data_IF_674931429751
#
_entry.id   IF_674931429751
#
_cell.length_a   1.000
_cell.length_b   1.000
_cell.length_c   1.000
_cell.angle_alpha   90.00
_cell.angle_beta   90.00
_cell.angle_gamma   90.00
#
_symmetry.space_group_name_H-M   'P 1'
#
loop_
_entity.id
_entity.type
_entity.pdbx_description
1 polymer ?
#
# COMPACT_ATOMS: atom_id res chain seq x y z
N UNK A 1 32.58 41.51 16.42
CA UNK A 1 32.45 42.43 15.21
C UNK A 1 32.13 41.46 14.04
N UNK A 2 30.72 42.35 13.40
CA UNK A 2 30.74 41.25 11.83
C UNK A 2 29.49 39.75 12.16
N UNK A 3 28.13 40.13 12.36
CA UNK A 3 26.84 40.04 12.76
C UNK A 3 25.77 40.77 12.05
N UNK A 4 25.94 41.55 11.07
CA UNK A 4 24.96 42.38 10.52
C UNK A 4 25.34 42.38 9.04
N UNK A 5 25.19 41.35 8.48
CA UNK A 5 25.23 41.81 6.82
C UNK A 5 24.44 40.38 5.82
N UNK A 6 22.80 39.47 7.00
CA UNK A 6 22.54 38.78 6.05
C UNK A 6 21.00 38.89 6.59
N UNK A 7 20.51 39.79 7.04
CA UNK A 7 19.16 40.71 6.80
C UNK A 7 18.54 41.68 5.78
N UNK A 8 18.60 41.41 4.55
CA UNK A 8 18.64 42.35 4.06
C UNK A 8 18.13 42.17 2.19
N UNK A 9 17.42 40.30 1.94
CA UNK A 9 17.64 40.23 0.80
C UNK A 9 16.12 38.98 1.07
N UNK A 10 14.93 39.30 1.50
CA UNK A 10 13.53 38.60 1.47
C UNK A 10 12.17 39.44 1.78
N UNK A 11 12.78 41.15 0.81
CA UNK A 11 11.10 41.75 0.92
C UNK A 11 11.21 42.65 -0.34
N UNK A 12 11.14 41.70 -1.33
CA UNK A 12 11.08 42.53 -2.75
C UNK A 12 10.53 41.04 -3.32
N UNK A 13 9.12 40.89 -3.37
CA UNK A 13 8.00 40.33 -4.26
C UNK A 13 7.15 40.14 -4.26
N UNK A 14 6.26 41.68 -3.77
CA UNK A 14 4.80 41.40 -3.42
C UNK A 14 4.46 42.27 -4.15
N UNK A 15 3.60 42.61 -5.46
CA UNK A 15 2.39 43.60 -6.22
C UNK A 15 2.89 43.42 -7.74
N UNK A 16 2.13 42.69 -7.99
CA UNK A 16 1.28 42.84 -9.30
C UNK A 16 0.47 41.99 -9.28
N UNK A 17 -1.05 42.67 -8.75
CA UNK A 17 -2.26 42.76 -9.12
C UNK A 17 -2.73 44.08 -10.19
N UNK A 18 -3.09 43.70 -10.77
CA UNK A 18 -4.31 44.76 -12.07
C UNK A 18 -4.28 44.35 -13.09
N UNK A 19 -5.94 43.23 -13.52
CA UNK A 19 -7.02 44.06 -14.02
C UNK A 19 -6.66 44.09 -15.78
N UNK A 20 -7.44 43.63 -16.14
CA UNK A 20 -8.41 43.62 -17.67
C UNK A 20 -9.82 43.21 -17.03
N UNK A 21 -10.29 44.19 -17.09
CA UNK A 21 -12.08 43.80 -17.63
C UNK A 21 -12.11 44.42 -18.57
N UNK A 22 -13.51 43.95 -19.23
CA UNK A 22 -14.50 44.33 -19.98
C UNK A 22 -14.52 44.87 -21.48
N UNK A 23 -15.75 44.48 -22.17
CA UNK A 23 -16.68 44.83 -23.09
C UNK A 23 -16.66 43.68 -24.11
N UNK A 24 -17.83 42.79 -23.77
CA UNK A 24 -19.10 43.07 -24.23
C UNK A 24 -19.37 42.80 -25.94
N UNK A 25 -20.21 42.10 -26.16
CA UNK A 25 -22.20 42.27 -26.62
C UNK A 25 -22.94 41.70 -27.05
N UNK A 26 -24.04 41.31 -26.66
CA UNK A 26 -25.32 41.12 -26.99
C UNK A 26 -25.40 40.55 -28.63
N UNK A 27 -25.92 39.88 -28.56
CA UNK A 27 -27.02 39.39 -30.04
C UNK A 27 -28.55 38.59 -29.67
N UNK A 28 -29.51 38.76 -29.30
CA UNK A 28 -30.98 38.06 -29.21
C UNK A 28 -30.82 37.25 -31.17
N UNK A 29 -31.83 36.82 -30.67
CA UNK A 29 -33.01 36.26 -31.63
C UNK A 29 -33.98 35.06 -32.06
N UNK A 30 -34.98 34.88 -30.89
CA UNK A 30 -35.84 34.68 -31.65
C UNK A 30 -36.32 34.07 -33.12
N UNK A 31 -37.18 32.77 -33.01
CA UNK A 31 -38.09 32.55 -33.56
C UNK A 31 -38.70 30.98 -33.79
N UNK A 32 -39.81 31.09 -33.24
CA UNK A 32 -40.81 30.26 -33.22
C UNK A 32 -41.21 29.71 -34.86
N UNK A 33 -41.79 28.60 -34.89
CA UNK A 33 -42.98 28.23 -35.54
C UNK A 33 -43.79 26.90 -35.66
N UNK A 34 -44.45 26.38 -35.19
CA UNK A 34 -45.46 25.35 -35.11
C UNK A 34 -46.04 24.63 -36.52
N UNK A 35 -45.91 23.45 -36.51
CA UNK A 35 -46.56 22.53 -37.73
C UNK A 35 -46.95 21.25 -37.18
N UNK A 36 -48.57 21.38 -36.68
CA UNK A 36 -49.81 20.34 -36.81
C UNK A 36 -49.59 19.85 -37.87
N UNK A 37 -49.93 17.84 -37.21
CA UNK A 37 -50.61 16.88 -38.48
C UNK A 37 -50.00 15.45 -37.63
N UNK A 38 -50.98 15.02 -37.31
CA UNK A 38 -52.61 13.54 -37.30
C UNK A 38 -52.29 12.64 -38.02
N UNK A 39 -52.63 11.83 -36.89
CA UNK A 39 -53.04 10.46 -37.52
C UNK A 39 -52.86 9.36 -37.54
N UNK A 40 -52.93 7.87 -36.70
CA UNK A 40 -53.45 6.65 -37.09
C UNK A 40 -52.67 5.51 -37.83
N UNK A 41 -52.51 4.67 -37.05
CA UNK A 41 -52.87 3.37 -36.81
C UNK A 41 -52.38 2.38 -36.12
N UNK A 42 -53.25 1.88 -34.93
CA UNK A 42 -52.68 0.70 -34.21
C UNK A 42 -52.53 -0.61 -34.70
N UNK A 43 -51.34 -1.32 -34.48
CA UNK A 43 -51.51 -2.65 -34.93
C UNK A 43 -50.86 -3.45 -33.50
N UNK A 44 -51.31 -4.39 -33.04
CA UNK A 44 -50.98 -5.54 -32.35
C UNK A 44 -49.71 -6.24 -32.49
N UNK A 45 -48.85 -5.82 -31.65
CA UNK A 45 -47.61 -7.19 -32.20
C UNK A 45 -47.13 -7.66 -31.23
N UNK A 46 -46.97 -8.76 -30.53
CA UNK A 46 -46.41 -9.62 -29.47
C UNK A 46 -44.90 -9.33 -28.95
N UNK A 47 -45.27 -9.18 -28.28
CA UNK A 47 -44.27 -8.59 -27.28
C UNK A 47 -43.32 -9.88 -26.91
N UNK A 48 -42.56 -10.56 -27.64
CA UNK A 48 -40.82 -11.83 -27.42
C UNK A 48 -40.07 -11.37 -26.27
N UNK A 49 -40.19 -11.33 -25.15
CA UNK A 49 -39.05 -10.47 -24.50
C UNK A 49 -37.70 -11.21 -24.71
N UNK A 50 -36.92 -10.82 -25.89
CA UNK A 50 -35.42 -10.92 -26.04
C UNK A 50 -34.64 -10.26 -24.86
N UNK A 51 -34.13 -10.82 -24.02
CA UNK A 51 -33.28 -10.60 -22.99
C UNK A 51 -32.05 -10.42 -23.89
N UNK A 52 -31.60 -9.24 -24.33
CA UNK A 52 -30.51 -8.74 -24.57
C UNK A 52 -29.88 -8.41 -23.57
N UNK A 53 -29.07 -9.47 -23.43
CA UNK A 53 -27.53 -9.43 -23.24
C UNK A 53 -26.56 -8.12 -23.76
N UNK A 54 -26.67 -6.94 -22.93
CA UNK A 54 -25.97 -5.78 -23.52
C UNK A 54 -24.54 -6.21 -23.13
N UNK A 55 -23.47 -6.76 -24.77
CA UNK A 55 -22.26 -6.69 -24.56
C UNK A 55 -22.04 -5.05 -24.99
N UNK A 56 -22.18 -4.49 -23.29
CA UNK A 56 -20.88 -3.31 -23.61
C UNK A 56 -19.65 -3.81 -24.03
N UNK A 57 -18.92 -2.59 -25.22
CA UNK A 57 -17.84 -3.60 -25.60
C UNK A 57 -16.41 -3.57 -24.98
N UNK A 58 -15.84 -5.09 -24.47
CA UNK A 58 -14.76 -4.89 -23.66
C UNK A 58 -14.11 -3.37 -24.17
N UNK A 59 -13.73 -2.60 -22.76
CA UNK A 59 -12.80 -1.25 -22.44
C UNK A 59 -11.47 -2.58 -22.82
N UNK A 60 -10.74 -1.84 -23.97
CA UNK A 60 -9.51 -2.62 -24.57
C UNK A 60 -8.24 -1.68 -23.81
N UNK A 61 -8.36 -0.49 -23.06
CA UNK A 61 -7.36 0.05 -22.59
C UNK A 61 -7.00 -0.57 -21.22
N UNK A 62 -5.33 -0.66 -21.03
CA UNK A 62 -5.00 -0.99 -20.20
C UNK A 62 -5.13 -0.48 -18.40
N UNK A 63 -5.26 -1.38 -17.85
CA UNK A 63 -5.35 -1.20 -16.38
C UNK A 63 -3.87 0.01 -15.72
N UNK A 64 -3.87 0.73 -15.64
CA UNK A 64 -2.64 1.70 -15.10
C UNK A 64 -2.63 0.49 -12.88
N UNK A 65 -1.44 0.44 -13.20
CA UNK A 65 -1.51 -0.05 -11.88
C UNK A 65 -0.14 0.24 -11.72
N UNK A 66 -0.39 0.82 -9.98
CA UNK A 66 0.70 1.30 -9.38
C UNK A 66 1.42 0.38 -8.29
N UNK A 67 2.57 -0.02 -7.85
CA UNK A 67 3.33 -0.55 -7.46
C UNK A 67 3.87 0.31 -6.35
N UNK A 68 4.55 -0.12 -5.26
CA UNK A 68 5.71 0.48 -4.59
C UNK A 68 6.85 -0.40 -4.03
N UNK A 69 8.21 0.29 -3.99
CA UNK A 69 9.37 -0.69 -3.49
C UNK A 69 8.84 -1.51 -2.25
N UNK A 70 9.86 -2.45 -1.90
CA UNK A 70 9.74 -3.20 -0.77
C UNK A 70 8.90 -4.16 -0.95
N UNK A 71 8.16 -5.10 0.31
CA UNK A 71 7.60 -6.21 0.54
C UNK A 71 6.03 -6.29 -0.21
N UNK A 72 5.42 -4.63 -0.20
CA UNK A 72 4.00 -4.58 -1.33
C UNK A 72 3.69 -5.09 -2.21
N UNK A 73 5.05 -4.29 -3.07
CA UNK A 73 5.43 -4.81 -4.75
C UNK A 73 6.00 -6.12 -4.72
N UNK A 74 6.61 -6.81 -4.04
CA UNK A 74 7.35 -7.96 -4.29
C UNK A 74 6.09 -9.25 -4.58
N UNK A 75 5.14 -9.20 -4.67
CA UNK A 75 3.67 -9.86 -5.05
C UNK A 75 3.78 -9.52 -6.59
N UNK A 76 3.86 -8.78 -7.09
CA UNK A 76 3.72 -8.16 -8.42
C UNK A 76 4.41 -8.44 -9.31
N UNK A 77 6.01 -8.83 -8.62
CA UNK A 77 6.86 -8.55 -9.74
C UNK A 77 7.26 -10.13 -11.23
N UNK A 78 6.76 -11.31 -11.31
CA UNK A 78 5.99 -11.81 -12.17
C UNK A 78 5.11 -11.79 -12.82
N UNK A 79 3.92 -10.92 -12.25
CA UNK A 79 3.15 -10.42 -13.01
C UNK A 79 3.51 -9.36 -13.92
N UNK A 80 4.67 -8.39 -13.66
CA UNK A 80 5.03 -7.41 -14.21
C UNK A 80 5.86 -7.94 -15.38
N UNK A 81 6.68 -8.93 -15.00
CA UNK A 81 7.55 -9.80 -16.22
C UNK A 81 6.51 -9.82 -17.69
N UNK A 82 5.60 -10.52 -16.88
CA UNK A 82 5.19 -11.45 -17.73
C UNK A 82 3.95 -10.03 -18.60
N UNK A 83 2.95 -9.02 -17.88
CA UNK A 83 2.34 -7.63 -18.88
C UNK A 83 3.58 -7.56 -19.41
N UNK A 84 4.71 -7.01 -19.18
CA UNK A 84 6.13 -6.46 -19.86
C UNK A 84 6.55 -7.41 -21.56
N UNK A 85 6.14 -8.06 -21.15
CA UNK A 85 6.38 -9.43 -22.73
C UNK A 85 5.27 -9.55 -23.31
N UNK A 86 4.06 -9.13 -22.74
CA UNK A 86 2.73 -9.35 -23.49
C UNK A 86 1.94 -10.85 -23.42
N UNK A 87 2.70 -11.43 -21.60
CA UNK A 87 1.92 -13.07 -21.83
C UNK A 87 1.14 -13.07 -20.75
N UNK A 88 0.61 -11.59 -20.23
CA UNK A 88 -0.90 -11.50 -19.42
C UNK A 88 -1.92 -11.76 -20.12
N UNK A 89 -3.30 -12.68 -19.86
CA UNK A 89 -4.44 -12.17 -20.18
C UNK A 89 -5.00 -10.96 -20.23
N UNK A 90 -4.99 -10.25 -19.07
CA UNK A 90 -5.37 -9.10 -19.11
C UNK A 90 -4.27 -7.82 -19.61
N UNK A 91 -4.56 -6.48 -19.99
CA UNK A 91 -3.64 -5.61 -20.03
C UNK A 91 -3.36 -4.27 -19.09
N UNK A 92 -1.99 -4.60 -18.57
CA UNK A 92 -1.23 -3.69 -17.44
C UNK A 92 -0.55 -2.55 -18.15
N UNK A 93 -0.68 -0.99 -17.55
CA UNK A 93 0.64 -0.82 -17.52
C UNK A 93 1.05 -0.54 -15.79
N UNK A 94 2.24 -1.25 -15.73
CA UNK A 94 2.58 -1.39 -14.24
C UNK A 94 3.74 -0.34 -13.94
N UNK A 95 3.60 0.69 -13.32
CA UNK A 95 4.12 2.28 -12.73
C UNK A 95 4.47 1.68 -11.21
N UNK A 96 6.13 2.17 -11.23
CA UNK A 96 6.55 2.02 -9.97
C UNK A 96 6.72 3.34 -9.22
N UNK A 97 5.70 3.49 -8.07
CA UNK A 97 6.03 4.99 -7.63
C UNK A 97 7.14 4.90 -6.50
N UNK A 98 7.49 6.38 -6.96
CA UNK A 98 8.67 6.58 -5.78
C UNK A 98 8.66 6.14 -4.24
N UNK A 99 7.71 6.67 -4.05
CA UNK A 99 7.16 6.00 -2.56
C UNK A 99 5.69 6.01 -2.68
N UNK A 100 5.26 5.52 -1.22
CA UNK A 100 3.33 5.42 -0.72
C UNK A 100 2.50 6.58 -0.93
N UNK A 101 3.55 7.93 -0.89
CA UNK A 101 2.92 9.11 -1.15
C UNK A 101 2.29 9.55 -2.43
N UNK A 102 3.17 9.22 -3.15
CA UNK A 102 3.81 9.31 -4.96
C UNK A 102 2.06 7.99 -5.59
N UNK A 103 2.50 7.23 -5.13
CA UNK A 103 1.21 6.30 -5.14
C UNK A 103 0.00 6.56 -4.63
N UNK A 104 -0.42 7.19 -3.53
CA UNK A 104 -1.47 7.87 -2.91
C UNK A 104 -2.03 8.72 -3.89
N UNK A 105 -1.09 9.55 -4.30
CA UNK A 105 -1.29 10.58 -5.24
C UNK A 105 -2.09 10.64 -6.62
N UNK A 106 -0.96 9.73 -7.47
CA UNK A 106 -1.61 9.01 -8.63
C UNK A 106 -2.93 8.42 -8.49
N UNK A 107 -3.52 7.88 -7.30
CA UNK A 107 -4.98 7.25 -6.82
C UNK A 107 -5.82 8.44 -6.71
N UNK A 108 -5.47 9.51 -6.35
CA UNK A 108 -6.24 10.60 -5.80
C UNK A 108 -6.57 11.54 -6.80
N UNK A 109 -5.20 11.64 -8.32
CA UNK A 109 -5.67 12.23 -9.04
C UNK A 109 -6.54 11.35 -10.13
N UNK A 110 -6.71 10.16 -10.03
CA UNK A 110 -7.28 9.18 -11.34
C UNK A 110 -6.04 8.73 -12.44
N UNK A 111 -4.89 9.08 -11.98
CA UNK A 111 -4.13 8.65 -12.82
C UNK A 111 -3.76 6.90 -12.55
N UNK A 112 -3.76 6.29 -11.65
CA UNK A 112 -4.08 4.83 -11.11
C UNK A 112 -5.46 4.26 -11.37
N UNK A 113 -5.56 3.11 -11.74
CA UNK A 113 -6.66 2.44 -11.47
C UNK A 113 -6.27 1.12 -10.49
N UNK A 114 -5.61 0.77 -10.11
CA UNK A 114 -5.08 -0.11 -9.16
C UNK A 114 -3.82 0.38 -8.50
N UNK A 115 -3.82 0.32 -7.22
CA UNK A 115 -2.29 0.69 -6.54
C UNK A 115 -2.14 -0.19 -4.83
N UNK A 116 -1.13 -0.06 -4.79
CA UNK A 116 -0.32 -0.81 -4.16
C UNK A 116 0.43 0.07 -2.51
N UNK A 117 -0.52 -0.18 -1.43
CA UNK A 117 -0.49 0.74 -0.36
C UNK A 117 -0.38 0.12 1.11
N UNK A 118 -0.11 0.89 2.08
CA UNK A 118 -0.53 0.55 3.44
C UNK A 118 -2.05 0.11 3.73
N UNK A 119 -1.91 -0.98 4.53
CA UNK A 119 -3.91 -1.03 4.36
C UNK A 119 -4.12 0.09 5.54
N UNK A 120 -3.77 0.94 6.48
CA UNK A 120 -4.48 2.11 7.33
C UNK A 120 -4.60 3.13 6.33
N UNK A 121 -3.38 3.04 5.80
CA UNK A 121 -3.95 4.19 4.53
C UNK A 121 -5.37 4.21 3.43
N UNK A 122 -5.28 2.94 3.19
CA UNK A 122 -6.39 2.52 2.86
C UNK A 122 -7.98 3.17 3.71
N UNK A 123 -7.95 2.48 4.71
CA UNK A 123 -9.08 2.73 5.88
C UNK A 123 -8.59 4.21 5.84
N UNK A 124 -7.65 5.00 6.26
CA UNK A 124 -7.83 6.72 6.38
C UNK A 124 -8.30 7.24 5.44
N UNK A 125 -8.27 6.96 3.97
CA UNK A 125 -8.67 7.85 2.72
C UNK A 125 -10.33 7.46 2.62
N UNK A 126 -10.75 6.33 3.22
CA UNK A 126 -12.52 5.66 3.19
C UNK A 126 -12.72 6.74 4.08
N UNK A 127 -12.05 6.55 5.36
CA UNK A 127 -12.04 7.74 6.28
C UNK A 127 -12.27 8.91 5.90
N UNK A 128 -11.77 9.71 5.00
CA UNK A 128 -11.74 10.76 4.91
C UNK A 128 -12.86 11.29 3.93
N UNK A 129 -13.64 10.04 2.98
CA UNK A 129 -14.89 10.17 2.21
C UNK A 129 -14.11 9.80 0.63
N UNK A 130 -12.74 9.34 0.56
CA UNK A 130 -12.09 9.19 -0.29
C UNK A 130 -12.83 8.01 -1.19
N UNK A 131 -13.12 7.64 -2.42
CA UNK A 131 -13.48 6.53 -3.49
C UNK A 131 -12.53 5.48 -2.91
N UNK A 132 -12.59 4.63 -2.12
CA UNK A 132 -11.15 3.56 -2.52
C UNK A 132 -11.85 2.41 -1.39
N UNK A 133 -11.86 0.71 -2.29
CA UNK A 133 -12.12 -0.72 -1.96
C UNK A 133 -10.85 -1.09 -2.19
N UNK A 134 -10.51 -2.10 -0.81
CA UNK A 134 -9.35 -3.18 -0.59
C UNK A 134 -9.57 -4.39 -1.93
N UNK A 135 -9.31 -4.47 -2.47
CA UNK A 135 -9.25 -5.95 -3.44
C UNK A 135 -8.49 -6.79 -2.65
N UNK A 136 -7.41 -7.07 -2.44
CA UNK A 136 -6.55 -7.72 -1.67
C UNK A 136 -5.41 -7.32 -0.81
N UNK A 137 -5.79 -8.02 0.35
CA UNK A 137 -3.88 -7.94 1.09
C UNK A 137 -3.13 -8.95 0.89
N UNK A 138 -2.00 -8.50 0.62
CA UNK A 138 -0.90 -8.97 -0.24
C UNK A 138 0.38 -9.09 0.70
N UNK A 139 0.60 -8.21 1.82
CA UNK A 139 1.56 -8.42 2.71
C UNK A 139 1.16 -8.68 3.97
N UNK A 140 1.56 -9.31 4.72
CA UNK A 140 1.31 -9.11 6.33
C UNK A 140 2.47 -8.75 6.90
N UNK A 141 2.92 -8.95 8.31
CA UNK A 141 3.93 -8.32 8.90
C UNK A 141 5.07 -8.47 8.48
N UNK A 142 6.03 -7.68 8.26
CA UNK A 142 7.57 -7.18 7.65
C UNK A 142 8.88 -6.60 8.53
N UNK A 143 8.09 -6.42 9.84
CA UNK A 143 9.16 -5.86 10.93
C UNK A 143 9.82 -7.04 11.87
N UNK A 144 11.22 -6.74 12.09
CA UNK A 144 11.97 -7.28 12.90
C UNK A 144 12.84 -6.86 13.74
N UNK A 145 12.58 -7.07 15.26
CA UNK A 145 13.67 -6.65 15.53
C UNK A 145 15.48 -7.24 15.51
N UNK A 146 16.42 -6.68 15.29
CA UNK A 146 17.55 -6.98 15.37
C UNK A 146 18.33 -6.88 16.36
N UNK A 147 19.20 -7.60 16.29
CA UNK A 147 19.95 -7.54 17.72
C UNK A 147 21.59 -7.56 17.10
N UNK A 148 22.61 -6.90 17.98
CA UNK A 148 23.88 -6.75 17.54
C UNK A 148 24.74 -7.39 18.71
N UNK A 149 24.01 -6.96 20.11
CA UNK A 149 24.48 -8.27 20.94
C UNK A 149 24.93 -9.74 21.42
N UNK A 150 24.08 -10.05 20.56
CA UNK A 150 23.25 -11.95 20.86
C UNK A 150 22.36 -11.96 21.95
N UNK A 151 22.26 -10.94 22.78
CA UNK A 151 21.92 -11.42 24.31
C UNK A 151 19.96 -11.24 23.84
N UNK A 152 19.38 -11.44 22.83
CA UNK A 152 18.36 -11.04 22.51
C UNK A 152 17.48 -12.71 21.95
N UNK A 153 16.39 -13.02 22.61
CA UNK A 153 16.42 -14.79 21.69
C UNK A 153 14.86 -14.43 21.95
N UNK A 154 14.06 -14.05 22.72
CA UNK A 154 12.75 -13.83 22.75
C UNK A 154 12.45 -12.42 23.24
N UNK A 155 10.91 -12.20 22.69
CA UNK A 155 10.52 -11.07 23.04
C UNK A 155 10.34 -10.62 24.60
N UNK A 156 10.74 -10.98 25.81
CA UNK A 156 10.51 -10.71 27.18
C UNK A 156 11.93 -10.45 27.07
N UNK A 157 13.15 -10.98 26.22
CA UNK A 157 14.49 -10.27 26.89
C UNK A 157 15.15 -8.53 26.28
N UNK A 158 13.66 -8.52 25.36
CA UNK A 158 13.24 -6.87 25.65
C UNK A 158 13.47 -6.00 27.17
N UNK A 159 12.70 -6.65 28.09
CA UNK A 159 12.61 -5.75 29.62
C UNK A 159 13.71 -4.69 29.80
N UNK A 160 13.77 -3.71 29.46
CA UNK A 160 14.54 -3.26 30.08
C UNK A 160 15.49 -2.08 29.15
N UNK A 161 15.30 -2.85 28.12
CA UNK A 161 16.27 -1.98 26.50
C UNK A 161 16.08 -1.29 26.04
N UNK A 162 16.78 -0.76 25.41
CA UNK A 162 16.24 0.40 24.57
C UNK A 162 16.63 -0.40 22.98
N UNK A 163 15.33 0.15 21.84
CA UNK A 163 15.01 -0.21 20.80
C UNK A 163 14.88 0.46 19.62
N UNK A 164 15.78 1.08 18.89
CA UNK A 164 15.59 2.19 17.81
C UNK A 164 15.09 1.69 16.44
N UNK A 165 13.62 2.68 16.36
CA UNK A 165 12.72 2.24 15.16
C UNK A 165 12.74 3.64 14.82
N UNK A 166 11.74 3.10 13.18
CA UNK A 166 11.40 4.39 12.32
C UNK A 166 9.87 4.35 13.03
N UNK A 167 9.36 5.29 12.22
CA UNK A 167 7.70 5.71 12.21
C UNK A 167 7.24 5.91 13.23
N UNK A 168 7.95 7.15 14.18
CA UNK A 168 7.08 7.39 15.42
C UNK A 168 6.06 8.43 15.11
N UNK A 169 5.02 8.13 15.77
CA UNK A 169 3.38 8.23 15.43
C UNK A 169 2.28 7.67 14.30
N UNK A 170 3.65 6.54 13.59
CA UNK A 170 2.75 6.02 13.23
C UNK A 170 2.59 3.85 13.25
N UNK A 171 2.24 3.15 12.24
CA UNK A 171 2.08 2.11 12.73
C UNK A 171 3.27 0.88 13.00
N UNK A 172 4.64 1.34 12.99
CA UNK A 172 5.55 0.51 13.00
C UNK A 172 5.87 0.54 14.89
N UNK A 173 5.19 2.50 15.24
CA UNK A 173 5.73 2.32 16.45
C UNK A 173 4.12 1.60 17.22
N UNK A 174 3.02 1.64 16.95
CA UNK A 174 1.92 0.97 17.39
C UNK A 174 2.06 -0.85 17.49
N UNK A 175 2.36 -0.89 16.49
CA UNK A 175 2.85 -2.58 16.46
C UNK A 175 4.01 -3.47 16.98
N UNK A 176 4.84 -1.97 17.40
CA UNK A 176 5.87 -2.66 18.79
C UNK A 176 5.19 -2.83 19.67
N UNK A 177 4.73 -1.11 20.61
CA UNK A 177 4.05 -0.79 21.83
C UNK A 177 3.15 -1.98 21.98
N UNK A 178 2.05 -2.75 21.13
CA UNK A 178 0.81 -3.84 21.25
C UNK A 178 1.75 -4.52 21.60
N UNK A 179 2.85 -5.26 20.89
CA UNK A 179 3.41 -6.97 20.55
C UNK A 179 4.38 -6.39 22.13
N UNK A 180 4.88 -5.63 22.45
CA UNK A 180 5.56 -5.31 23.78
C UNK A 180 4.52 -5.54 25.39
N UNK A 181 2.95 -4.75 25.19
CA UNK A 181 2.33 -4.64 26.10
C UNK A 181 1.19 -6.22 25.94
N UNK A 182 1.45 -6.75 24.72
CA UNK A 182 0.66 -8.01 25.05
C UNK A 182 1.58 -8.89 25.61
N UNK A 183 2.60 -8.99 25.72
CA UNK A 183 3.72 -9.93 25.86
C UNK A 183 4.21 -9.41 27.73
N UNK A 184 3.74 -9.04 27.92
CA UNK A 184 4.11 -8.17 28.98
C UNK A 184 5.15 -7.67 29.65
N UNK A 185 5.85 -7.22 28.46
CA UNK A 185 7.37 -6.38 28.69
C UNK A 185 7.32 -4.90 28.69
N UNK A 186 7.98 -4.74 29.84
CA UNK A 186 7.92 -3.40 30.27
C UNK A 186 9.06 -2.92 30.09
N UNK A 187 9.33 -1.25 30.89
CA UNK A 187 10.27 -0.50 31.06
C UNK A 187 11.43 -0.31 29.29
N UNK A 188 10.55 -0.82 28.01
CA UNK A 188 11.70 -0.28 27.17
C UNK A 188 11.78 0.83 26.52
N UNK A 189 12.28 1.02 26.58
CA UNK A 189 13.21 2.86 25.94
C UNK A 189 13.03 2.51 24.15
N UNK A 190 12.17 3.22 23.68
CA UNK A 190 11.73 3.55 21.84
C UNK A 190 12.73 4.71 21.79
N UNK A 191 13.95 4.80 20.84
CA UNK A 191 14.20 6.01 20.44
C UNK A 191 13.71 5.83 18.77
N UNK A 192 13.66 6.78 18.39
CA UNK A 192 13.03 7.31 16.75
C UNK A 192 14.07 7.70 15.84
N UNK A 193 14.57 6.84 14.84
CA UNK A 193 15.43 7.85 13.66
C UNK A 193 14.22 8.02 12.65
N UNK A 194 14.66 8.93 11.29
CA UNK A 194 13.81 8.91 9.83
C UNK A 194 13.87 7.98 9.43
N UNK A 195 14.59 7.52 8.90
CA UNK A 195 14.96 6.12 7.87
C UNK A 195 15.32 4.76 8.57
N UNK A 196 15.03 3.78 7.96
CA UNK A 196 16.08 2.38 8.39
C UNK A 196 17.23 2.65 8.17
N UNK A 197 17.52 3.26 6.92
CA UNK A 197 18.79 3.08 6.30
C UNK A 197 20.04 4.03 7.43
N UNK A 198 19.24 4.80 7.55
CA UNK A 198 20.21 5.42 8.89
C UNK A 198 20.62 4.74 10.50
N UNK A 199 19.74 3.93 10.73
CA UNK A 199 19.61 2.89 11.81
C UNK A 199 20.41 1.82 11.45
N UNK A 200 20.68 1.58 10.17
CA UNK A 200 21.28 0.23 9.61
C UNK A 200 22.41 0.65 10.00
N UNK A 201 23.28 1.92 9.35
CA UNK A 201 24.38 2.41 9.36
C UNK A 201 24.85 2.90 11.03
N UNK A 202 23.80 2.90 11.72
CA UNK A 202 23.92 3.20 13.34
C UNK A 202 24.22 1.79 13.99
N UNK A 203 23.46 0.52 13.57
CA UNK A 203 23.92 -0.98 14.17
C UNK A 203 25.36 -0.94 13.19
N UNK A 204 25.78 -0.85 11.93
CA UNK A 204 26.94 -1.13 11.60
C UNK A 204 27.92 -0.57 12.25
N UNK A 205 27.85 0.60 12.62
CA UNK A 205 28.62 1.13 13.37
C UNK A 205 29.15 1.00 14.99
N UNK A 206 28.02 0.57 15.15
CA UNK A 206 27.77 0.11 17.01
C UNK A 206 27.09 1.08 18.02
N UNK A 207 26.83 2.18 17.48
CA UNK A 207 26.13 3.10 18.04
C UNK A 207 24.61 2.93 18.24
N UNK A 208 24.13 1.97 17.58
CA UNK A 208 22.60 1.13 17.84
C UNK A 208 22.73 -0.45 18.16
N UNK A 209 22.53 -0.66 19.09
CA UNK A 209 22.87 -2.58 19.80
C UNK A 209 21.54 -3.09 18.95
N UNK A 210 20.55 -2.61 19.47
CA UNK A 210 18.66 -2.97 18.99
C UNK A 210 17.98 -2.55 18.54
N UNK A 211 17.59 -2.70 17.06
CA UNK A 211 16.51 -2.04 16.12
C UNK A 211 15.32 -2.81 16.11
N UNK A 212 14.20 -2.39 15.50
CA UNK A 212 13.53 -2.63 14.61
C UNK A 212 13.50 -1.98 13.54
N UNK A 213 13.25 -2.91 12.49
CA UNK A 213 13.71 -2.68 11.04
C UNK A 213 12.60 -3.70 10.25
N UNK A 214 11.98 -2.54 8.92
CA UNK A 214 11.18 -3.64 8.31
C UNK A 214 11.90 -4.53 7.01
N UNK A 215 11.72 -5.51 6.68
CA UNK A 215 12.36 -5.98 5.08
C UNK A 215 12.03 -4.84 4.08
N UNK A 216 13.44 -4.92 3.28
CA UNK A 216 14.60 -5.69 2.99
C UNK A 216 15.37 -5.12 3.91
N UNK A 217 15.30 -4.27 4.74
CA UNK A 217 16.28 -3.34 5.47
C UNK A 217 16.97 -4.09 6.53
N UNK A 218 15.77 -5.15 7.18
CA UNK A 218 16.68 -5.61 8.00
C UNK A 218 17.98 -6.42 7.50
N UNK A 219 17.11 -7.53 6.22
CA UNK A 219 18.49 -8.07 5.78
C UNK A 219 19.28 -7.55 4.96
N UNK A 220 19.41 -6.18 4.33
CA UNK A 220 20.98 -5.62 4.13
C UNK A 220 21.40 -5.37 5.43
N UNK A 221 20.99 -4.97 6.54
CA UNK A 221 21.84 -4.89 7.55
C UNK A 221 22.83 -5.94 8.43
N UNK A 222 21.85 -7.46 8.25
CA UNK A 222 22.49 -8.05 8.35
C UNK A 222 23.95 -8.43 7.66
N UNK A 223 23.41 -8.23 5.85
CA UNK A 223 24.34 -8.46 5.47
C UNK A 223 25.73 -7.56 5.19
N UNK A 224 25.20 -6.17 5.59
CA UNK A 224 26.71 -5.33 5.98
C UNK A 224 27.43 -5.41 7.06
N UNK A 225 26.31 -5.90 8.20
CA UNK A 225 26.89 -6.15 9.74
C UNK A 225 28.05 -7.24 8.97
N UNK A 226 27.39 -8.47 8.56
CA UNK A 226 28.76 -9.41 8.51
C UNK A 226 29.74 -9.38 7.11
N UNK A 227 29.65 -8.29 6.36
CA UNK A 227 31.02 -7.31 5.99
C UNK A 227 32.33 -6.87 6.84
N UNK A 228 31.19 -6.36 7.80
CA UNK A 228 32.30 -5.69 8.68
C UNK A 228 32.57 -5.79 9.70
N UNK A 229 32.81 -7.57 9.99
CA UNK A 229 32.99 -8.58 10.65
C UNK A 229 32.24 -8.80 12.31
N UNK A 230 30.70 -7.81 12.00
CA UNK A 230 29.94 -7.85 12.89
C UNK A 230 28.70 -8.47 12.84
N UNK A 231 28.26 -9.55 14.08
CA UNK A 231 27.14 -10.05 14.04
C UNK A 231 25.70 -9.63 14.07
N UNK A 232 25.10 -8.60 13.36
CA UNK A 232 23.65 -8.34 13.53
C UNK A 232 22.59 -9.39 12.90
N UNK A 233 21.81 -9.93 13.44
CA UNK A 233 20.74 -11.01 13.42
C UNK A 233 19.15 -10.06 13.41
N UNK A 234 18.29 -10.28 12.45
CA UNK A 234 16.87 -10.41 12.89
C UNK A 234 16.70 -11.88 14.00
N UNK A 235 16.10 -11.43 15.23
CA UNK A 235 15.94 -12.43 16.43
C UNK A 235 14.67 -12.32 16.54
N UNK A 236 13.84 -11.36 16.71
CA UNK A 236 11.78 -11.40 16.33
C UNK A 236 11.20 -10.92 15.31
N UNK A 237 11.01 -12.27 14.71
CA UNK A 237 9.71 -11.40 13.79
C UNK A 237 8.15 -11.03 14.60
N UNK A 238 7.84 -10.05 13.99
CA UNK A 238 6.38 -8.88 14.99
C UNK A 238 5.33 -10.00 14.10
N UNK A 239 5.64 -10.36 13.25
CA UNK A 239 4.01 -11.04 12.64
C UNK A 239 4.18 -12.37 13.18
N UNK A 240 5.02 -13.28 13.48
CA UNK A 240 5.21 -14.23 14.31
C UNK A 240 4.86 -13.94 15.82
N UNK A 241 5.38 -13.25 16.58
CA UNK A 241 4.23 -13.01 17.85
C UNK A 241 3.33 -12.21 17.64
N UNK A 242 2.65 -11.32 16.78
CA UNK A 242 1.41 -11.28 16.60
C UNK A 242 0.28 -12.40 15.95
N UNK A 243 0.54 -13.38 15.43
CA UNK A 243 -0.16 -14.44 15.39
C UNK A 243 0.16 -15.35 16.82
N UNK A 244 0.62 -15.45 17.75
CA UNK A 244 0.65 -15.95 18.83
C UNK A 244 -0.44 -15.25 19.54
N UNK A 245 -0.23 -13.76 19.90
CA UNK A 245 -1.30 -12.89 20.58
C UNK A 245 -2.45 -12.83 19.85
N UNK A 246 -3.28 -13.19 18.68
CA UNK A 246 -3.70 -13.32 17.43
C UNK A 246 -4.69 -14.78 17.88
N UNK A 247 -4.15 -16.10 18.42
CA UNK A 247 -4.34 -17.22 18.54
C UNK A 247 -5.97 -17.39 18.90
N UNK A 248 -6.70 -18.37 18.16
CA UNK A 248 -7.86 -18.06 18.50
C UNK A 248 -8.91 -17.08 17.81
N UNK A 249 -8.23 -16.24 16.96
CA UNK A 249 -9.05 -14.59 16.58
C UNK A 249 -8.74 -15.42 15.03
N UNK A 250 -9.47 -14.26 14.20
CA UNK A 250 -9.39 -14.20 12.96
C UNK A 250 -8.42 -12.83 12.66
N UNK A 251 -7.98 -11.61 13.48
CA UNK A 251 -6.70 -11.00 13.60
C UNK A 251 -5.10 -11.34 12.96
N UNK A 252 -4.89 -10.84 11.23
CA UNK A 252 -3.76 -10.81 11.08
C UNK A 252 -3.10 -9.33 10.81
N UNK A 253 -1.75 -9.77 11.22
CA UNK A 253 -0.99 -8.10 10.75
C UNK A 253 -1.08 -8.33 9.42
N UNK A 254 -2.16 -7.94 8.65
CA UNK A 254 -1.64 -7.42 7.56
C UNK A 254 -1.59 -5.97 6.79
N UNK A 255 -0.78 -5.79 6.32
CA UNK A 255 0.25 -4.73 6.62
C UNK A 255 0.12 -3.81 4.71
N UNK A 256 -0.01 -4.39 4.20
CA UNK A 256 -0.26 -3.89 1.96
C UNK A 256 -1.41 -4.68 2.29
N UNK A 257 -1.60 -3.86 0.70
CA UNK A 257 -2.55 -4.06 -0.06
C UNK A 257 -2.57 -3.50 -1.31
N UNK A 258 -3.85 -3.87 -2.25
CA UNK A 258 -3.94 -3.55 -3.14
C UNK A 258 -5.53 -2.95 -3.69
N UNK A 259 -5.82 -2.01 -3.93
CA UNK A 259 -6.95 -0.99 -4.03
C UNK A 259 -7.67 -0.08 -5.39
N UNK A 260 -8.38 -0.44 -5.58
CA UNK A 260 -8.97 0.15 -6.57
C UNK A 260 -10.07 1.55 -6.11
N UNK A 261 -10.57 2.39 -6.96
CA UNK A 261 -12.17 2.61 -6.52
C UNK A 261 -12.99 2.00 -7.02
N UNK A 262 -14.09 2.59 -6.08
CA UNK A 262 -15.43 1.77 -6.00
C UNK A 262 -16.14 2.06 -7.29
N UNK A 263 -15.49 3.20 -8.20
CA UNK A 263 -16.13 3.74 -9.53
C UNK A 263 -15.59 3.31 -10.26
N UNK A 264 -14.74 2.49 -10.79
CA UNK A 264 -13.45 1.57 -11.15
C UNK A 264 -14.21 0.48 -11.08
N UNK A 265 -14.17 0.05 -9.71
CA UNK A 265 -14.49 -1.06 -9.61
C UNK A 265 -16.08 -2.05 -10.38
N UNK A 266 -17.06 -1.23 -10.84
CA UNK A 266 -18.37 -0.95 -10.66
C UNK A 266 -18.20 -1.21 -12.51
N UNK A 267 -17.32 0.05 -12.85
CA UNK A 267 -17.54 -0.66 -14.48
C UNK A 267 -16.74 -1.29 -14.78
N UNK A 268 -15.54 -1.86 -14.04
CA UNK A 268 -14.57 -3.01 -15.03
C UNK A 268 -14.21 -4.31 -14.02
N UNK A 269 -15.70 -4.82 -13.50
CA UNK A 269 -15.66 -5.84 -12.57
C UNK A 269 -14.50 -6.93 -13.08
N UNK A 270 -15.02 -7.44 -14.58
CA UNK A 270 -14.18 -8.35 -15.08
C UNK A 270 -12.57 -8.42 -14.96
N UNK A 271 -12.36 -7.11 -15.51
CA UNK A 271 -10.97 -6.83 -15.35
C UNK A 271 -10.14 -6.84 -13.79
N UNK A 272 -10.92 -6.27 -12.69
CA UNK A 272 -10.62 -6.66 -11.97
C UNK A 272 -10.34 -7.75 -11.23
N UNK A 273 -11.24 -8.85 -11.41
CA UNK A 273 -11.20 -10.23 -11.15
C UNK A 273 -10.47 -11.03 -11.93
N UNK A 274 -10.18 -10.77 -13.13
CA UNK A 274 -8.92 -10.95 -14.42
C UNK A 274 -7.30 -10.44 -13.46
N UNK A 275 -7.30 -9.09 -13.35
CA UNK A 275 -5.96 -8.46 -11.97
C UNK A 275 -6.12 -9.74 -10.94
N UNK A 276 -6.78 -9.58 -9.85
CA UNK A 276 -7.22 -10.33 -9.13
C UNK A 276 -6.47 -12.21 -9.14
N UNK A 277 -6.88 -12.71 -10.75
CA UNK A 277 -6.51 -13.92 -10.35
C UNK A 277 -4.92 -14.66 -10.94
N UNK A 278 -4.35 -12.85 -12.21
CA UNK A 278 -3.52 -13.29 -12.61
C UNK A 278 -2.24 -12.49 -11.02
N UNK A 279 -2.42 -11.96 -10.29
CA UNK A 279 -2.07 -11.51 -9.43
C UNK A 279 -1.62 -12.30 -7.73
N UNK A 280 -2.44 -12.88 -7.85
CA UNK A 280 -2.64 -14.62 -7.12
C UNK A 280 -1.54 -15.01 -7.72
N UNK A 281 -1.67 -15.74 -8.90
CA UNK A 281 -0.71 -16.25 -9.72
C UNK A 281 0.77 -15.94 -9.92
N UNK A 282 0.93 -14.62 -9.36
CA UNK A 282 2.31 -13.87 -9.88
C UNK A 282 2.98 -13.92 -8.13
N UNK A 283 2.12 -14.06 -6.77
CA UNK A 283 2.58 -13.86 -5.78
C UNK A 283 2.51 -15.51 -5.75
N UNK A 284 2.24 -16.82 -6.28
CA UNK A 284 2.63 -17.94 -6.21
C UNK A 284 3.69 -18.15 -6.96
N UNK A 285 4.03 -17.70 -7.97
CA UNK A 285 5.07 -17.77 -8.47
C UNK A 285 6.39 -17.15 -7.56
N UNK A 286 6.25 -16.07 -6.84
CA UNK A 286 7.62 -15.47 -6.09
C UNK A 286 7.98 -16.46 -5.06
N UNK A 287 6.82 -16.69 -4.94
CA UNK A 287 7.13 -17.84 -3.35
C UNK A 287 7.60 -19.20 -3.95
N UNK A 288 7.11 -19.54 -5.16
CA UNK A 288 7.62 -21.10 -5.90
C UNK A 288 8.78 -20.68 -6.49
N UNK A 289 9.58 -19.75 -6.36
CA UNK A 289 10.96 -19.67 -7.00
C UNK A 289 11.22 -18.71 -6.89
N UNK A 290 12.18 -18.54 -5.33
CA UNK A 290 12.94 -16.57 -4.91
C UNK A 290 13.92 -16.72 -5.23
N UNK A 291 14.63 -17.34 -6.74
CA UNK A 291 15.49 -16.77 -6.87
C UNK A 291 15.47 -16.22 -8.37
N UNK A 292 14.26 -16.75 -9.23
CA UNK A 292 13.55 -15.84 -10.08
C UNK A 292 13.11 -14.59 -9.54
N UNK A 293 12.42 -14.68 -8.62
CA UNK A 293 11.02 -13.08 -7.86
C UNK A 293 12.75 -12.56 -7.78
N UNK A 294 14.26 -13.00 -7.10
CA UNK A 294 14.77 -12.20 -6.62
C UNK A 294 15.54 -11.23 -7.52
N UNK A 295 15.78 -12.02 -9.26
CA UNK A 295 15.96 -11.26 -10.18
C UNK A 295 14.86 -10.45 -11.06
N UNK A 296 14.18 -10.45 -10.80
CA UNK A 296 13.05 -9.69 -10.90
C UNK A 296 12.41 -8.41 -10.50
N UNK A 297 12.48 -8.79 -9.14
CA UNK A 297 12.80 -7.38 -8.12
C UNK A 297 13.59 -6.43 -8.55
N UNK A 298 15.19 -7.29 -8.72
CA UNK A 298 15.98 -6.34 -9.20
C UNK A 298 15.98 -5.71 -10.47
N UNK A 299 15.36 -6.71 -11.52
CA UNK A 299 14.89 -5.73 -12.80
C UNK A 299 13.93 -4.44 -13.09
N UNK A 300 13.17 -5.00 -12.19
CA UNK A 300 11.73 -3.84 -11.55
C UNK A 300 12.04 -2.83 -10.68
N UNK A 301 13.43 -3.00 -9.81
CA UNK A 301 13.34 -1.61 -8.83
C UNK A 301 12.91 -1.86 -7.68
N UNK A 302 12.18 -3.20 -7.73
CA UNK A 302 11.02 -3.69 -6.33
C UNK A 302 11.96 -3.51 -5.07
N UNK A 303 13.15 -4.54 -5.38
CA UNK A 303 14.44 -4.67 -4.40
C UNK A 303 15.37 -4.57 -4.82
N UNK A 304 16.29 -3.38 -4.58
CA UNK A 304 17.70 -2.63 -5.26
C UNK A 304 18.94 -3.65 -5.88
N UNK A 305 18.75 -5.10 -5.36
CA UNK A 305 19.83 -5.92 -5.47
C UNK A 305 19.03 -7.35 -5.21
N UNK A 306 19.63 -8.10 -6.36
CA UNK A 306 18.68 -9.86 -6.55
C UNK A 306 19.62 -10.29 -5.20
N UNK A 307 20.70 -9.98 -4.78
CA UNK A 307 21.09 -10.90 -3.74
C UNK A 307 20.69 -10.48 -1.97
N UNK A 308 20.40 -9.40 -2.38
CA UNK A 308 19.44 -8.72 -1.15
C UNK A 308 18.12 -9.65 -1.06
N UNK A 309 17.20 -8.92 -2.13
CA UNK A 309 16.24 -9.84 -2.24
C UNK A 309 15.68 -11.38 -2.43
N UNK A 310 16.56 -12.17 -2.69
CA UNK A 310 16.97 -13.63 -2.65
C UNK A 310 16.75 -13.69 -1.14
N UNK A 311 17.20 -13.14 -0.02
CA UNK A 311 17.23 -13.22 1.32
C UNK A 311 15.99 -12.91 2.12
N UNK A 312 15.84 -11.58 1.35
CA UNK A 312 14.33 -10.83 1.79
C UNK A 312 13.12 -11.50 1.97
N UNK A 313 13.14 -12.21 0.62
CA UNK A 313 11.69 -12.81 0.28
C UNK A 313 11.15 -13.69 0.79
N UNK A 314 11.74 -14.46 1.64
CA UNK A 314 10.94 -15.59 2.38
C UNK A 314 10.44 -14.52 3.72
N UNK A 315 10.96 -13.36 3.85
CA UNK A 315 10.79 -13.12 5.58
C UNK A 315 9.81 -11.66 5.18
N UNK A 316 9.78 -11.20 3.48
CA UNK A 316 8.63 -10.19 3.49
C UNK A 316 7.05 -10.58 3.93
N UNK A 317 6.73 -11.70 4.37
CA UNK A 317 5.37 -12.53 4.67
C UNK A 317 4.47 -11.78 3.56
N UNK A 318 4.55 -12.90 2.27
CA UNK A 318 3.96 -12.16 0.84
C UNK A 318 2.52 -12.87 1.02
N UNK A 319 1.83 -12.83 0.56
CA UNK A 319 0.24 -13.73 0.46
C UNK A 319 -0.84 -12.91 -0.15
N UNK A 320 -2.18 -13.61 -0.16
CA UNK A 320 -2.55 -13.05 -1.02
C UNK A 320 -3.86 -13.52 -0.06
N UNK A 321 -5.01 -12.72 0.34
CA UNK A 321 -5.94 -12.35 1.23
C UNK A 321 -7.15 -11.81 0.57
N UNK A 322 -8.39 -12.41 0.30
CA UNK A 322 -9.79 -11.64 -0.12
C UNK A 322 -10.99 -11.95 0.17
N UNK A 323 -12.01 -10.89 -0.04
CA UNK A 323 -12.93 -11.29 0.87
C UNK A 323 -13.41 -11.45 2.28
N UNK A 324 -14.00 -12.77 2.70
CA UNK A 324 -14.76 -12.55 4.07
C UNK A 324 -12.98 -12.58 5.32
N UNK A 325 -12.79 -13.40 4.46
CA UNK A 325 -10.84 -13.69 5.32
C UNK A 325 -10.11 -12.34 5.93
N UNK A 326 -10.37 -12.20 4.45
CA UNK A 326 -9.78 -10.59 4.09
C UNK A 326 -10.10 -9.58 5.30
N UNK A 327 -11.51 -9.14 5.23
CA UNK A 327 -12.27 -8.58 5.49
C UNK A 327 -11.51 -8.83 7.62
N UNK A 328 -12.04 -9.95 7.70
CA UNK A 328 -11.79 -10.69 9.85
C UNK A 328 -10.60 -9.96 9.96
N UNK A 329 -9.58 -10.48 9.29
CA UNK A 329 -8.03 -10.40 9.59
C UNK A 329 -7.86 -8.76 9.91
N UNK A 330 -8.26 -8.13 8.51
CA UNK A 330 -8.16 -6.39 9.03
C UNK A 330 -9.10 -6.02 9.94
N UNK A 331 -9.87 -6.34 10.14
CA UNK A 331 -10.58 -5.88 11.10
C UNK A 331 -10.51 -5.96 12.82
N UNK A 332 -9.67 -7.43 12.69
CA UNK A 332 -8.36 -7.13 13.88
C UNK A 332 -7.32 -5.87 14.03
N UNK A 333 -6.58 -6.01 13.23
CA UNK A 333 -5.51 -5.25 12.70
C UNK A 333 -5.71 -3.87 13.07
N UNK A 334 -7.10 -3.28 12.61
CA UNK A 334 -7.46 -2.20 12.59
C UNK A 334 -8.31 -1.65 13.90
N UNK A 335 -8.98 -2.31 14.55
CA UNK A 335 -9.22 -2.55 16.19
C UNK A 335 -8.05 -2.24 16.97
N UNK A 336 -6.56 -2.49 16.71
CA UNK A 336 -5.18 -2.46 17.33
C UNK A 336 -5.03 -1.18 16.85
N UNK A 337 -4.84 -0.62 15.98
CA UNK A 337 -4.74 0.43 15.74
C UNK A 337 -5.34 1.84 15.98
N UNK A 338 -6.71 1.53 15.74
CA UNK A 338 -7.51 2.59 16.24
C UNK A 338 -7.58 2.50 18.10
N UNK A 339 -7.11 1.66 18.78
CA UNK A 339 -6.89 1.53 20.04
C UNK A 339 -5.74 2.43 20.22
N UNK A 340 -4.45 2.02 19.98
CA UNK A 340 -3.86 2.78 20.03
C UNK A 340 -3.45 4.04 19.32
N UNK A 341 -4.19 4.92 18.19
CA UNK A 341 -4.13 6.24 18.19
C UNK A 341 -5.22 5.91 17.04
N UNK A 342 -6.74 6.43 16.77
CA UNK A 342 -7.73 6.25 16.20
C UNK A 342 -7.19 7.08 14.67
N UNK A 343 -6.37 8.54 14.81
CA UNK A 343 -5.80 8.92 13.51
C UNK A 343 -5.10 7.72 12.47
N UNK A 344 -4.76 6.63 12.82
CA UNK A 344 -4.01 6.16 12.12
C UNK A 344 -4.59 5.29 11.27
N UNK A 345 -6.34 5.35 11.44
CA UNK A 345 -7.00 4.78 10.36
C UNK A 345 -8.38 5.65 9.97
N UNK A 346 -8.09 7.01 10.09
CA UNK A 346 -8.87 8.04 9.74
C UNK A 346 -9.66 8.67 11.09
N UNK A 347 -9.80 8.20 12.02
CA UNK A 347 -10.47 8.78 13.54
C UNK A 347 -11.55 7.63 13.81
N UNK A 348 -11.68 7.05 12.82
CA UNK A 348 -13.22 5.61 13.21
C UNK A 348 -12.31 4.52 12.52
N UNK A 349 -13.32 2.99 12.93
CA UNK A 349 -13.17 1.70 12.16
C UNK A 349 -13.76 2.06 10.24
N UNK A 350 -13.26 1.59 10.01
CA UNK A 350 -13.62 1.93 8.38
C UNK A 350 -15.02 0.55 8.36
N UNK A 351 -15.28 1.69 7.37
CA UNK A 351 -17.13 0.81 7.10
C UNK A 351 -16.64 -0.42 5.96
N UNK A 352 -17.81 -1.26 5.96
CA UNK A 352 -17.73 -2.73 5.35
C UNK A 352 -17.71 -2.19 3.51
N UNK A 353 -17.93 -0.76 3.19
CA UNK A 353 -17.51 -0.89 1.49
C UNK A 353 -16.08 -0.37 1.69
N UNK A 354 -15.11 -0.88 2.39
CA UNK A 354 -13.83 -0.73 2.37
C UNK A 354 -13.68 -2.28 1.67
N UNK A 355 -14.03 -2.90 1.92
CA UNK A 355 -13.45 -4.29 1.52
C UNK A 355 -14.42 -4.73 -0.21
N UNK A 356 -13.46 -5.44 -0.58
CA UNK A 356 -13.92 -5.74 -2.39
C UNK A 356 -14.23 -7.54 -1.89
N UNK A 357 -15.96 -7.92 -1.97
CA UNK A 357 -16.69 -8.95 -1.57
C UNK A 357 -16.98 -10.12 -2.59
N UNK A 358 -16.77 -9.50 -3.67
CA UNK A 358 -17.07 -10.05 -4.84
C UNK A 358 -16.30 -11.03 -5.72
N UNK A 359 -14.99 -11.24 -5.12
CA UNK A 359 -13.84 -12.73 -6.03
C UNK A 359 -13.66 -13.65 -5.04
N UNK A 360 -14.21 -14.38 -5.40
CA UNK A 360 -14.50 -15.45 -5.52
C UNK A 360 -13.44 -16.89 -6.40
N UNK A 361 -11.84 -16.71 -6.14
CA UNK A 361 -10.97 -17.10 -6.76
C UNK A 361 -10.38 -18.01 -6.18
#
# INVERSE_FOLDING_TARGET
MKITKIIALVLALALSVLAFAACGDTSTSTSATSGTGASGNATTGTSSSTTGSTNKPADTKPANVYVISGPTGVGAVSMMEKSANGQTEGKYNFVLAENQMKAQAAFLNGEADIVAMPTNMAAALLNKGEDVVILAANTLGVLYIMDATGTVTNIKDLEGKTITATGQGSNPEYILKYVLEQNGVKNVTINFMDDGAAISAAMVSGSVEIAMLPQPVATATTIQGNKAGKTIKPVIDMNAEWEKIAEGTDSALMMGCVVTTKAYLDANKDKVDLFLKEYKASIEAVKADVDTAAALCEKHGIIAKAAIAKQAIPKCNITFATGASMKASLTGYFTVLHTANPASIGGKMPADGLFYMGYEG
#
